data_IF_297013030314
#
_entry.id   IF_297013030314
#
_cell.length_a   1.000
_cell.length_b   1.000
_cell.length_c   1.000
_cell.angle_alpha   90.00
_cell.angle_beta   90.00
_cell.angle_gamma   90.00
#
_symmetry.space_group_name_H-M   'P 1'
#
loop_
_entity.id
_entity.type
_entity.pdbx_description
1 polymer ?
#
# COMPACT_ATOMS: atom_id res chain seq x y z
N UNK A 1 -35.56 4.21 25.59
CA UNK A 1 -34.94 4.06 23.91
C UNK A 1 -34.45 4.99 23.56
N UNK A 2 -35.03 6.04 22.77
CA UNK A 2 -34.96 7.44 22.21
C UNK A 2 -33.99 8.08 22.76
N UNK A 3 -34.29 8.49 23.67
CA UNK A 3 -33.52 9.26 25.20
C UNK A 3 -31.91 9.03 24.80
N UNK A 4 -31.53 7.30 25.21
CA UNK A 4 -30.11 7.03 25.93
C UNK A 4 -29.55 7.57 24.24
N UNK A 5 -30.46 7.20 23.20
CA UNK A 5 -29.83 7.19 21.74
C UNK A 5 -29.55 9.03 21.65
N UNK A 6 -29.92 9.70 21.52
CA UNK A 6 -29.77 11.23 21.84
C UNK A 6 -28.43 11.63 22.82
N UNK A 7 -28.39 11.17 23.87
CA UNK A 7 -27.55 11.48 24.51
C UNK A 7 -25.87 10.65 24.49
N UNK A 8 -26.18 9.46 23.67
CA UNK A 8 -25.19 9.08 23.09
C UNK A 8 -24.81 9.49 22.16
N UNK A 9 -25.42 10.47 21.09
CA UNK A 9 -24.76 11.24 20.62
C UNK A 9 -24.60 12.31 20.56
N UNK A 10 -24.57 13.16 21.81
CA UNK A 10 -24.43 13.86 22.37
C UNK A 10 -23.06 13.82 22.82
N UNK A 11 -22.80 13.02 23.68
CA UNK A 11 -21.82 12.76 24.18
C UNK A 11 -20.77 12.67 23.47
N UNK A 12 -21.16 11.74 22.56
CA UNK A 12 -20.39 11.84 21.18
C UNK A 12 -19.78 12.90 20.45
N UNK A 13 -20.43 13.88 20.11
CA UNK A 13 -20.06 14.73 19.90
C UNK A 13 -19.03 16.09 20.32
N UNK A 14 -19.80 15.94 22.01
CA UNK A 14 -18.29 16.27 23.14
C UNK A 14 -17.41 16.15 23.16
N UNK A 15 -17.35 14.78 22.73
CA UNK A 15 -16.14 13.85 22.91
C UNK A 15 -16.23 13.59 24.36
N UNK A 16 -17.36 13.43 25.10
CA UNK A 16 -17.14 12.76 26.37
C UNK A 16 -17.15 11.24 26.74
N UNK A 17 -16.91 10.97 26.71
CA UNK A 17 -15.74 9.13 27.06
C UNK A 17 -16.84 8.62 28.39
N UNK A 18 -16.75 9.67 29.31
CA UNK A 18 -17.76 9.40 30.42
C UNK A 18 -19.04 9.17 30.48
N UNK A 19 -19.30 11.14 29.90
CA UNK A 19 -21.04 10.79 29.21
C UNK A 19 -21.59 8.90 28.40
N UNK A 20 -20.60 8.89 27.58
CA UNK A 20 -20.81 7.66 26.68
C UNK A 20 -20.90 6.51 27.22
N UNK A 21 -20.06 6.10 28.95
CA UNK A 21 -19.79 5.28 29.29
C UNK A 21 -21.66 5.09 30.54
N UNK A 22 -21.44 6.17 30.88
CA UNK A 22 -22.68 6.38 31.91
C UNK A 22 -23.91 6.41 31.56
N UNK A 23 -23.94 6.59 30.05
CA UNK A 23 -25.22 5.78 28.64
C UNK A 23 -25.29 4.58 29.13
N UNK A 24 -24.41 3.83 28.65
CA UNK A 24 -24.71 2.65 28.61
C UNK A 24 -24.78 1.91 30.35
N UNK A 25 -24.35 2.47 31.34
CA UNK A 25 -24.48 1.65 32.74
C UNK A 25 -25.96 1.64 33.21
N UNK A 26 -25.99 3.43 33.13
CA UNK A 26 -27.86 3.47 33.22
C UNK A 26 -28.89 2.77 32.10
N UNK A 27 -28.37 2.58 31.21
CA UNK A 27 -29.17 1.67 30.72
C UNK A 27 -29.50 -0.28 31.12
N UNK A 28 -28.27 -0.03 31.62
CA UNK A 28 -28.20 -1.67 32.24
C UNK A 28 -28.59 -1.62 33.59
N UNK A 29 -28.26 -0.17 34.40
CA UNK A 29 -29.38 -0.11 35.99
C UNK A 29 -30.55 -0.04 36.11
N UNK A 30 -31.42 0.80 34.70
CA UNK A 30 -32.33 0.52 34.69
C UNK A 30 -32.98 -0.57 34.01
N UNK A 31 -32.75 -1.40 33.74
CA UNK A 31 -33.19 -2.97 32.67
C UNK A 31 -33.24 -3.00 31.82
N UNK A 32 -33.16 -1.49 30.81
CA UNK A 32 -33.36 -1.49 29.48
C UNK A 32 -32.43 -2.27 28.33
N UNK A 33 -32.17 -2.95 28.00
CA UNK A 33 -31.29 -3.35 26.93
C UNK A 33 -30.86 -2.56 25.94
N UNK A 34 -29.89 -2.16 25.16
CA UNK A 34 -29.65 -1.89 23.90
C UNK A 34 -29.96 -2.18 22.75
N UNK A 35 -31.11 -1.56 22.15
CA UNK A 35 -30.93 -2.61 20.70
C UNK A 35 -30.12 -1.98 19.54
N UNK A 36 -30.05 -2.30 18.57
CA UNK A 36 -28.76 -2.21 17.45
C UNK A 36 -28.41 -0.83 17.43
N UNK A 37 -29.67 -0.05 17.43
CA UNK A 37 -29.53 1.30 16.51
C UNK A 37 -28.95 2.14 18.27
N UNK A 38 -28.95 1.98 18.87
CA UNK A 38 -28.30 2.40 20.43
C UNK A 38 -26.76 2.28 20.61
N UNK A 39 -26.41 0.57 20.08
CA UNK A 39 -25.22 -0.27 20.06
C UNK A 39 -24.50 0.53 18.89
N UNK A 40 -24.72 0.37 17.28
CA UNK A 40 -24.22 1.28 16.12
C UNK A 40 -24.19 3.19 16.52
N UNK A 41 -25.06 3.28 17.73
CA UNK A 41 -24.95 5.29 17.92
C UNK A 41 -23.63 5.24 18.92
N UNK A 42 -23.35 3.81 20.04
CA UNK A 42 -22.46 4.51 21.15
C UNK A 42 -21.08 3.49 20.55
N UNK A 43 -21.00 2.68 19.57
CA UNK A 43 -19.82 2.66 18.56
C UNK A 43 -19.22 3.76 17.76
N UNK A 44 -19.99 4.45 16.93
CA UNK A 44 -19.57 5.75 16.09
C UNK A 44 -19.41 6.20 17.30
N UNK A 45 -19.92 6.94 18.16
CA UNK A 45 -19.69 7.95 19.41
C UNK A 45 -18.10 7.70 20.03
N UNK A 46 -17.85 6.49 20.89
CA UNK A 46 -16.94 5.92 20.73
C UNK A 46 -15.85 6.23 19.79
N UNK A 47 -15.75 5.95 18.91
CA UNK A 47 -15.05 6.07 17.47
C UNK A 47 -14.31 7.24 17.68
N UNK A 48 -15.02 8.63 17.72
CA UNK A 48 -14.78 9.97 17.82
C UNK A 48 -13.96 10.43 18.88
N UNK A 49 -14.88 9.70 19.81
CA UNK A 49 -13.20 9.54 21.06
C UNK A 49 -12.09 8.98 21.00
N UNK A 50 -12.00 8.03 20.24
CA UNK A 50 -11.06 7.83 19.96
C UNK A 50 -10.23 6.38 21.33
N UNK A 51 -11.35 5.61 21.30
CA UNK A 51 -11.09 4.61 22.43
C UNK A 51 -11.51 3.55 21.70
N UNK A 52 -10.74 2.77 21.07
CA UNK A 52 -10.55 1.52 20.78
C UNK A 52 -11.16 -0.20 21.32
N UNK A 53 -10.33 0.12 22.53
CA UNK A 53 -10.92 -1.15 23.61
C UNK A 53 -12.46 -0.96 23.92
N UNK A 54 -12.75 0.32 23.98
CA UNK A 54 -14.12 0.46 24.38
C UNK A 54 -15.18 0.01 23.60
N UNK A 55 -14.79 0.49 22.01
CA UNK A 55 -15.56 0.32 21.21
C UNK A 55 -15.56 -1.77 20.85
N UNK A 56 -14.36 -2.03 21.04
CA UNK A 56 -14.48 -3.47 21.65
C UNK A 56 -15.34 -4.20 22.50
N UNK A 57 -15.55 -3.87 23.75
CA UNK A 57 -16.23 -4.29 24.90
C UNK A 57 -17.82 -3.84 24.15
N UNK A 58 -18.33 -2.37 23.75
CA UNK A 58 -19.41 -2.62 23.00
C UNK A 58 -19.70 -3.38 21.92
N UNK A 59 -18.81 -3.67 21.47
CA UNK A 59 -19.56 -4.77 19.97
C UNK A 59 -19.40 -6.35 20.56
N UNK A 60 -18.45 -6.47 21.74
CA UNK A 60 -18.35 -8.50 21.95
C UNK A 60 -20.07 -7.82 23.03
N UNK A 61 -20.73 -6.90 23.62
CA UNK A 61 -21.77 -7.05 24.38
C UNK A 61 -23.12 -6.77 23.28
N UNK A 62 -22.85 -5.97 22.05
CA UNK A 62 -23.84 -6.05 21.48
C UNK A 62 -23.96 -7.83 20.78
N UNK A 63 -23.07 -8.39 20.65
CA UNK A 63 -22.85 -10.62 20.02
C UNK A 63 -23.79 -10.76 21.23
N UNK A 64 -22.85 -11.07 22.21
CA UNK A 64 -23.45 -11.82 23.39
C UNK A 64 -24.87 -11.20 23.94
N UNK A 65 -25.28 -10.62 23.04
CA UNK A 65 -26.84 -9.56 23.79
C UNK A 65 -27.90 -11.18 22.44
N UNK A 66 -26.88 -11.53 21.93
CA UNK A 66 -27.88 -12.31 20.54
C UNK A 66 -28.20 -11.14 19.24
N UNK A 67 -27.88 -10.09 18.99
CA UNK A 67 -27.76 -9.27 17.93
C UNK A 67 -27.08 -9.76 17.14
N UNK A 68 -27.44 -9.38 15.81
CA UNK A 68 -26.67 -9.75 14.26
C UNK A 68 -26.15 -8.15 14.29
N UNK A 69 -24.46 -8.30 13.84
CA UNK A 69 -23.86 -6.53 13.74
C UNK A 69 -24.83 -6.28 12.10
N UNK A 70 -25.11 -5.28 11.48
CA UNK A 70 -24.98 -4.80 10.42
C UNK A 70 -23.38 -3.70 9.77
N UNK A 71 -24.09 -4.12 8.44
CA UNK A 71 -23.23 -3.19 7.76
C UNK A 71 -22.25 -2.24 8.40
N UNK A 72 -23.29 -1.16 9.06
CA UNK A 72 -22.83 -0.20 9.39
C UNK A 72 -22.31 -0.32 10.96
N UNK A 73 -22.92 -1.20 11.30
CA UNK A 73 -22.13 -1.41 13.04
C UNK A 73 -20.47 -2.21 12.74
N UNK A 74 -20.64 -3.05 11.64
CA UNK A 74 -19.33 -3.76 10.80
C UNK A 74 -18.17 -2.40 10.27
N UNK A 75 -18.40 -1.60 10.05
CA UNK A 75 -17.77 -0.52 8.80
C UNK A 75 -17.31 0.46 10.19
N UNK A 76 -18.09 1.01 11.20
CA UNK A 76 -17.75 1.89 12.24
C UNK A 76 -16.58 1.03 12.87
N UNK A 77 -16.69 -0.59 13.46
CA UNK A 77 -15.32 -1.05 14.11
C UNK A 77 -14.42 -1.30 13.06
N UNK A 78 -14.22 -1.17 12.17
CA UNK A 78 -12.94 -1.42 11.61
C UNK A 78 -12.90 -0.57 11.02
N UNK A 79 -13.23 0.98 11.10
CA UNK A 79 -12.58 2.56 11.07
C UNK A 79 -11.84 2.34 12.24
N UNK A 80 -12.56 1.86 13.58
CA UNK A 80 -11.93 2.45 14.55
C UNK A 80 -10.75 1.57 14.86
N UNK A 81 -10.72 0.31 14.52
CA UNK A 81 -9.39 -0.75 14.50
C UNK A 81 -8.39 0.06 13.68
N UNK A 82 -8.83 0.20 12.49
CA UNK A 82 -8.18 0.58 11.36
C UNK A 82 -6.80 2.10 11.88
N UNK A 83 -8.01 3.02 11.98
CA UNK A 83 -7.40 4.25 13.18
C UNK A 83 -6.27 4.33 14.09
N UNK A 84 -6.89 2.89 15.09
CA UNK A 84 -5.72 2.63 15.67
C UNK A 84 -4.68 1.85 15.71
N UNK A 85 -4.36 1.48 14.37
CA UNK A 85 -3.57 0.06 14.44
C UNK A 85 -3.59 -0.93 14.67
N UNK A 86 -5.20 -1.80 15.25
CA UNK A 86 -4.97 -2.70 16.04
C UNK A 86 -5.69 -3.68 14.85
N UNK A 87 -4.56 -4.16 14.34
CA UNK A 87 -4.84 -5.34 13.26
C UNK A 87 -5.51 -6.92 13.14
N UNK A 88 -4.35 -6.59 15.19
CA UNK A 88 -5.54 -8.72 15.33
C UNK A 88 -6.28 -8.22 14.99
N UNK A 89 -7.16 -7.02 16.35
CA UNK A 89 -8.90 -7.22 16.19
C UNK A 89 -9.43 -7.07 14.75
N UNK A 90 -8.76 -6.41 13.89
CA UNK A 90 -9.80 -6.22 12.45
C UNK A 90 -9.30 -7.48 12.14
N UNK A 91 -8.68 -8.64 12.23
CA UNK A 91 -8.26 -9.65 11.22
C UNK A 91 -9.64 -10.45 11.97
N UNK A 92 -9.70 -10.75 13.41
CA UNK A 92 -10.71 -11.39 14.08
C UNK A 92 -12.55 -10.88 13.79
N UNK A 93 -12.11 -9.65 13.67
CA UNK A 93 -13.62 -8.93 13.08
C UNK A 93 -13.98 -9.84 11.66
N UNK A 94 -13.08 -9.91 10.67
CA UNK A 94 -12.88 -10.28 9.09
C UNK A 94 -13.12 -11.96 9.43
N UNK A 95 -12.86 -12.62 10.59
CA UNK A 95 -13.11 -14.04 10.58
C UNK A 95 -13.69 -14.28 10.88
N UNK A 96 -14.80 -13.43 12.22
CA UNK A 96 -16.06 -13.50 12.79
C UNK A 96 -17.37 -13.29 11.62
N UNK A 97 -16.97 -12.13 10.44
CA UNK A 97 -17.84 -11.77 9.69
C UNK A 97 -18.23 -13.23 8.40
N UNK A 98 -16.66 -13.83 8.41
CA UNK A 98 -16.80 -14.76 7.47
C UNK A 98 -17.61 -15.92 8.11
N UNK A 99 -17.46 -16.26 8.91
CA UNK A 99 -17.48 -17.59 10.33
C UNK A 99 -18.96 -17.63 10.53
N UNK A 100 -19.61 -16.62 10.71
CA UNK A 100 -21.10 -16.07 10.79
C UNK A 100 -22.08 -15.48 9.47
N UNK A 101 -21.18 -15.51 8.32
CA UNK A 101 -21.83 -15.25 7.00
C UNK A 101 -22.90 -14.00 7.50
N UNK A 102 -21.88 -13.05 7.76
CA UNK A 102 -22.71 -11.66 7.88
C UNK A 102 -22.35 -10.81 6.87
N UNK A 103 -23.53 -10.01 6.50
CA UNK A 103 -23.65 -9.09 5.42
C UNK A 103 -22.36 -7.90 5.16
N UNK A 104 -22.13 -7.88 4.14
CA UNK A 104 -20.91 -7.23 3.71
C UNK A 104 -21.54 -6.00 2.50
N UNK A 105 -21.20 -5.20 2.89
CA UNK A 105 -21.15 -3.91 1.55
C UNK A 105 -20.23 -3.48 0.88
N UNK A 106 -20.14 -3.06 -0.14
CA UNK A 106 -19.02 -2.42 -0.38
C UNK A 106 -18.18 -1.18 0.24
N UNK A 107 -18.92 -0.48 0.64
CA UNK A 107 -18.11 0.47 2.01
C UNK A 107 -17.14 -0.17 2.85
N UNK A 108 -17.48 -1.56 3.54
CA UNK A 108 -16.87 -2.66 4.36
C UNK A 108 -15.70 -2.89 3.51
N UNK A 109 -16.26 -3.66 2.44
CA UNK A 109 -14.62 -3.88 2.03
C UNK A 109 -13.64 -3.13 1.62
N UNK A 110 -13.98 -2.10 1.10
CA UNK A 110 -12.97 -1.17 0.65
C UNK A 110 -12.41 -0.41 2.17
N UNK A 111 -13.12 -0.62 3.61
CA UNK A 111 -12.67 -0.27 4.32
C UNK A 111 -11.46 -1.04 5.05
N UNK A 112 -11.89 -2.93 5.35
CA UNK A 112 -11.16 -3.39 5.15
C UNK A 112 -9.85 -3.43 4.61
N UNK A 113 -10.03 -3.06 3.15
CA UNK A 113 -9.01 -3.30 2.36
C UNK A 113 -7.69 -2.12 2.51
N UNK A 114 -8.61 -0.97 2.95
CA UNK A 114 -7.26 0.49 3.01
C UNK A 114 -6.70 0.11 4.66
N UNK A 115 -7.33 -0.93 5.52
CA UNK A 115 -6.67 -0.86 6.66
C UNK A 115 -5.91 -2.04 6.49
N UNK A 116 -5.98 -2.89 5.71
CA UNK A 116 -4.56 -4.05 5.46
C UNK A 116 -3.70 -3.78 4.88
N UNK A 117 -4.40 -2.53 3.83
CA UNK A 117 -2.94 -2.37 2.79
C UNK A 117 -1.81 -1.49 3.52
N UNK A 118 -1.86 -1.34 5.35
CA UNK A 118 -0.75 -0.28 5.22
C UNK A 118 -0.61 1.09 4.99
N UNK A 119 -1.70 1.89 4.72
CA UNK A 119 -1.40 3.17 4.51
C UNK A 119 -0.57 4.25 5.27
N UNK A 120 -0.55 3.42 6.35
CA UNK A 120 -0.39 4.93 8.14
C UNK A 120 0.91 3.93 8.90
N UNK A 121 1.48 2.90 7.83
CA UNK A 121 3.03 2.41 8.65
C UNK A 121 3.06 2.12 9.52
N UNK A 122 2.24 0.89 9.94
CA UNK A 122 1.99 0.34 10.99
C UNK A 122 2.20 -1.30 10.53
N UNK A 123 2.93 -1.98 9.25
CA UNK A 123 2.85 -3.14 8.79
C UNK A 123 1.51 -3.81 8.89
N UNK A 124 0.91 -3.58 7.55
CA UNK A 124 -0.54 -3.91 6.71
C UNK A 124 -0.30 -5.73 6.48
N UNK A 125 -0.71 -6.24 6.36
CA UNK A 125 -0.91 -7.51 5.88
C UNK A 125 -1.18 -7.36 4.18
N UNK A 126 -0.41 -7.84 3.77
CA UNK A 126 -0.29 -7.77 2.20
C UNK A 126 -1.00 -9.26 1.54
N UNK A 127 -0.47 -10.19 2.53
CA UNK A 127 -1.36 -11.15 1.55
C UNK A 127 -3.15 -10.83 2.35
N UNK A 128 -3.38 -10.89 3.68
CA UNK A 128 -4.79 -10.36 3.70
C UNK A 128 -5.69 -9.78 2.55
N UNK A 129 -4.74 -8.32 2.34
CA UNK A 129 -5.25 -7.34 1.40
C UNK A 129 -5.16 -7.95 0.58
N UNK A 130 -4.58 -9.11 -0.67
CA UNK A 130 -5.14 -10.23 -1.77
C UNK A 130 -5.86 -10.40 -1.20
N UNK A 131 -6.33 -11.39 -0.34
CA UNK A 131 -7.07 -12.28 -0.33
C UNK A 131 -8.64 -11.30 -0.18
N UNK A 132 -8.98 -10.06 0.19
CA UNK A 132 -9.77 -9.44 0.25
C UNK A 132 -10.31 -9.17 -0.75
N UNK A 133 -9.23 -8.56 -1.60
CA UNK A 133 -8.92 -8.50 -3.50
C UNK A 133 -9.62 -9.23 -4.11
N UNK A 134 -9.42 -10.66 -4.14
CA UNK A 134 -9.49 -11.65 -5.31
C UNK A 134 -11.11 -11.72 -4.16
N UNK A 135 -11.75 -11.82 -3.40
CA UNK A 135 -13.25 -11.77 -2.99
C UNK A 135 -13.92 -10.86 -3.04
N UNK A 136 -13.68 -9.35 -3.25
CA UNK A 136 -14.58 -8.59 -4.05
C UNK A 136 -14.40 -8.61 -5.54
N UNK A 137 -13.03 -9.35 -5.88
CA UNK A 137 -14.15 -9.31 -7.38
C UNK A 137 -14.68 -10.55 -8.05
N UNK A 138 -14.65 -11.76 -7.12
CA UNK A 138 -15.55 -12.97 -6.86
C UNK A 138 -17.43 -12.39 -6.76
N UNK A 139 -17.48 -11.63 -5.98
CA UNK A 139 -18.67 -11.14 -5.19
C UNK A 139 -19.15 -9.47 -6.64
N UNK A 140 -18.11 -9.59 -7.38
CA UNK A 140 -18.32 -8.54 -8.26
C UNK A 140 -18.41 -6.84 -8.00
N UNK A 141 -17.78 -6.46 -6.52
CA UNK A 141 -17.76 -5.57 -6.05
C UNK A 141 -16.67 -4.25 -6.19
N UNK A 142 -16.53 -3.83 -6.81
CA UNK A 142 -15.72 -2.79 -7.79
C UNK A 142 -14.65 -1.63 -6.31
N UNK A 143 -13.87 -1.86 -6.74
CA UNK A 143 -12.32 -0.93 -6.04
C UNK A 143 -13.20 0.19 -6.12
N UNK A 144 -12.82 1.21 -5.23
CA UNK A 144 -12.62 2.96 -5.69
C UNK A 144 -11.33 2.94 -5.50
N UNK A 145 -11.18 4.58 -5.80
CA UNK A 145 -9.79 5.04 -6.13
C UNK A 145 -8.84 4.97 -4.72
N UNK A 146 -9.30 4.67 -3.59
CA UNK A 146 -8.34 4.16 -2.44
C UNK A 146 -8.03 3.11 -2.55
N UNK A 147 -9.23 2.42 -2.63
CA UNK A 147 -8.88 0.75 -2.93
C UNK A 147 -7.26 0.28 -3.74
N UNK A 148 -7.75 0.55 -5.27
CA UNK A 148 -6.63 0.81 -6.27
C UNK A 148 -5.26 1.41 -5.64
N UNK A 149 -5.02 2.43 -4.82
CA UNK A 149 -4.16 3.14 -4.27
C UNK A 149 -3.37 2.71 -3.37
N UNK A 150 -3.98 1.65 -2.22
CA UNK A 150 -3.78 0.78 -1.39
C UNK A 150 -2.97 -0.39 -1.76
N UNK A 151 -3.88 -0.94 -3.00
CA UNK A 151 -3.29 -2.59 -3.41
C UNK A 151 -2.00 -1.89 -3.82
N UNK A 152 -1.54 -0.51 -4.91
CA UNK A 152 -0.37 -0.59 -5.57
C UNK A 152 0.20 0.02 -4.46
N UNK A 153 -0.29 1.11 -3.45
CA UNK A 153 1.55 1.09 -2.34
C UNK A 153 1.55 -0.26 -1.18
N UNK A 154 0.27 -1.30 -1.32
CA UNK A 154 0.82 -2.23 0.02
C UNK A 154 1.94 -3.52 -0.96
N UNK A 155 1.02 -3.65 -1.97
CA UNK A 155 2.09 -4.78 -3.16
C UNK A 155 3.41 -4.01 -3.25
N UNK A 156 3.26 -2.86 -3.70
CA UNK A 156 5.01 -2.16 -4.05
C UNK A 156 5.86 -2.17 -3.20
N UNK A 157 5.27 -2.01 -1.66
CA UNK A 157 6.07 -2.04 -0.55
C UNK A 157 6.61 -3.26 -0.06
N UNK A 158 5.63 -4.45 -0.57
CA UNK A 158 5.89 -5.74 -0.22
C UNK A 158 6.68 -6.18 -1.01
N UNK A 159 7.36 -5.71 -2.11
CA UNK A 159 7.45 -6.14 -3.41
C UNK A 159 7.20 -7.43 -4.52
N UNK A 160 6.28 -7.36 -4.09
CA UNK A 160 4.96 -8.39 -4.99
C UNK A 160 4.66 -7.97 -5.80
N UNK A 161 5.53 -7.47 -7.18
CA UNK A 161 5.51 -6.70 -7.98
C UNK A 161 4.79 -7.87 -8.87
N UNK A 162 5.15 -9.22 -9.13
CA UNK A 162 4.28 -10.08 -9.86
C UNK A 162 3.14 -10.25 -9.45
N UNK A 163 2.49 -10.10 -8.11
CA UNK A 163 1.22 -9.79 -8.19
C UNK A 163 0.61 -9.05 -8.61
N UNK A 164 1.07 -7.56 -8.13
CA UNK A 164 0.72 -6.20 -8.80
C UNK A 164 0.61 -6.60 -10.40
N UNK A 165 1.53 -6.76 -11.30
CA UNK A 165 1.37 -7.02 -12.39
C UNK A 165 0.09 -7.99 -12.84
N UNK A 166 0.12 -8.95 -12.00
CA UNK A 166 -0.69 -10.11 -12.28
C UNK A 166 -2.75 -9.34 -12.19
N UNK A 167 -2.57 -8.34 -11.25
CA UNK A 167 -3.98 -7.73 -10.60
C UNK A 167 -4.20 -6.50 -12.04
N UNK A 168 -2.98 -6.10 -12.39
CA UNK A 168 -2.87 -4.99 -13.54
C UNK A 168 -2.92 -5.37 -14.83
N UNK A 169 -2.47 -6.80 -15.28
CA UNK A 169 -2.65 -7.10 -16.33
C UNK A 169 -2.49 -8.00 -17.20
N UNK A 170 -3.95 -9.04 -16.43
CA UNK A 170 -4.58 -9.88 -17.19
C UNK A 170 -6.17 -9.90 -16.53
N UNK A 171 -7.18 -10.07 -17.51
CA UNK A 171 -8.33 -10.42 -17.30
C UNK A 171 -9.35 -9.23 -16.68
N UNK A 172 -8.81 -8.70 -15.26
CA UNK A 172 -9.34 -7.63 -14.58
C UNK A 172 -9.10 -6.01 -15.31
N UNK A 173 -8.26 -5.57 -16.20
CA UNK A 173 -8.49 -4.33 -16.27
C UNK A 173 -9.69 -3.50 -17.57
N UNK A 174 -10.58 -4.47 -17.24
CA UNK A 174 -11.79 -3.62 -18.30
C UNK A 174 -11.78 -3.05 -16.87
N UNK A 175 -12.11 -3.21 -15.88
CA UNK A 175 -12.99 -3.08 -14.44
C UNK A 175 -11.91 -2.03 -14.13
N UNK A 176 -10.48 -2.06 -13.63
CA UNK A 176 -9.74 -2.29 -12.96
C UNK A 176 -9.23 -0.49 -13.65
N UNK A 177 -9.16 -0.88 -15.13
CA UNK A 177 -8.85 0.54 -15.83
C UNK A 177 -10.03 1.91 -15.56
N UNK A 178 -11.20 1.67 -15.73
CA UNK A 178 -12.49 1.96 -15.38
C UNK A 178 -12.22 2.88 -14.03
N UNK A 179 -12.55 1.86 -13.05
CA UNK A 179 -12.24 2.66 -11.60
C UNK A 179 -10.79 3.33 -11.52
N UNK A 180 -9.63 2.92 -12.20
CA UNK A 180 -8.36 4.00 -11.92
C UNK A 180 -8.51 5.39 -13.17
N UNK A 181 -9.80 5.23 -13.98
CA UNK A 181 -10.29 6.32 -14.87
C UNK A 181 -10.95 7.13 -14.07
N UNK A 182 -11.13 6.89 -13.29
CA UNK A 182 -12.71 7.19 -12.27
C UNK A 182 -11.75 8.16 -11.47
N UNK A 183 -10.61 7.29 -10.76
CA UNK A 183 -9.95 7.72 -9.46
C UNK A 183 -8.69 8.74 -9.88
N UNK A 184 -7.87 8.02 -11.02
CA UNK A 184 -7.12 9.06 -11.57
C UNK A 184 -6.31 9.31 -12.89
N UNK A 185 -7.40 9.72 -13.93
CA UNK A 185 -7.15 9.69 -15.00
C UNK A 185 -5.63 9.81 -15.88
N UNK A 186 -5.02 10.50 -14.76
CA UNK A 186 -3.73 11.13 -15.51
C UNK A 186 -2.81 9.65 -15.18
N UNK A 187 -3.07 8.81 -14.63
CA UNK A 187 -2.01 8.08 -14.52
C UNK A 187 -2.61 7.19 -15.02
N UNK A 188 -3.77 6.66 -16.02
CA UNK A 188 -4.47 5.52 -16.38
C UNK A 188 -3.72 6.50 -18.40
N UNK A 189 -3.95 8.06 -18.29
CA UNK A 189 -3.77 8.62 -19.05
C UNK A 189 -1.97 8.48 -19.86
N UNK A 190 -1.22 8.14 -18.41
CA UNK A 190 0.56 7.70 -18.57
C UNK A 190 0.45 6.68 -18.76
N UNK A 191 -0.30 5.99 -18.44
CA UNK A 191 0.37 4.18 -18.86
C UNK A 191 -0.23 3.83 -20.26
N UNK A 192 -1.18 4.07 -20.61
CA UNK A 192 -1.10 4.18 -22.01
C UNK A 192 -0.27 5.24 -22.82
N UNK A 193 0.28 6.36 -22.54
CA UNK A 193 1.05 6.69 -23.24
C UNK A 193 2.80 6.50 -23.26
N UNK A 194 2.79 5.67 -22.47
CA UNK A 194 3.94 5.60 -22.54
C UNK A 194 4.60 3.68 -22.82
N UNK A 195 3.04 3.19 -23.36
CA UNK A 195 2.91 2.01 -24.11
C UNK A 195 2.65 2.47 -25.48
N UNK A 196 2.13 3.64 -25.67
CA UNK A 196 2.71 4.31 -27.27
C UNK A 196 3.62 4.40 -27.65
N UNK A 197 4.13 3.51 -28.35
CA UNK A 197 5.49 3.36 -29.35
C UNK A 197 5.78 5.12 -30.14
N UNK A 198 4.63 5.65 -30.51
CA UNK A 198 4.45 6.95 -30.72
C UNK A 198 4.97 7.96 -30.16
N UNK A 199 4.94 7.81 -28.73
CA UNK A 199 5.30 9.33 -27.91
C UNK A 199 6.23 9.66 -28.07
N UNK A 200 6.74 10.83 -27.69
CA UNK A 200 8.09 11.15 -27.58
C UNK A 200 8.50 11.42 -26.04
N UNK A 201 9.67 11.29 -26.01
CA UNK A 201 10.22 11.16 -24.60
C UNK A 201 10.03 12.38 -23.59
N UNK A 202 9.87 13.85 -24.59
CA UNK A 202 9.43 14.96 -23.54
C UNK A 202 7.95 15.63 -23.38
N UNK A 203 7.14 14.38 -24.38
CA UNK A 203 5.84 14.63 -24.12
C UNK A 203 5.58 13.48 -22.43
N UNK A 204 6.12 12.16 -22.37
CA UNK A 204 6.62 11.63 -21.22
C UNK A 204 7.26 11.97 -20.16
N UNK A 205 7.79 12.82 -20.73
CA UNK A 205 8.71 13.92 -19.09
C UNK A 205 7.32 14.94 -19.00
N UNK A 206 7.02 15.40 -19.65
CA UNK A 206 5.77 16.62 -19.02
C UNK A 206 4.26 15.70 -18.56
N UNK A 207 4.24 14.91 -18.81
CA UNK A 207 2.86 13.86 -17.62
C UNK A 207 3.62 13.31 -16.77
N UNK A 208 4.55 12.72 -16.55
CA UNK A 208 5.35 12.65 -15.51
C UNK A 208 5.63 13.56 -14.43
N UNK A 209 5.77 14.55 -15.03
CA UNK A 209 6.08 15.75 -14.40
C UNK A 209 4.88 15.99 -13.10
N UNK A 210 3.92 16.07 -14.24
CA UNK A 210 2.89 16.47 -13.53
C UNK A 210 2.27 15.54 -12.85
N UNK A 211 1.84 14.31 -13.15
CA UNK A 211 1.56 13.02 -11.98
C UNK A 211 2.35 13.47 -10.75
N UNK A 212 3.80 13.39 -10.47
CA UNK A 212 4.79 13.46 -9.75
C UNK A 212 4.55 14.98 -9.31
N UNK A 213 3.72 16.44 -9.34
CA UNK A 213 3.34 17.56 -8.77
C UNK A 213 1.98 17.45 -8.51
N UNK A 214 1.43 16.20 -8.99
CA UNK A 214 -0.24 15.88 -7.54
C UNK A 214 -0.11 14.54 -6.35
N UNK A 215 1.41 14.31 -6.48
CA UNK A 215 1.59 12.90 -5.99
C UNK A 215 2.12 13.33 -4.70
N UNK A 216 2.04 12.81 -2.97
CA UNK A 216 2.80 12.94 -2.14
C UNK A 216 3.92 13.09 -2.28
N UNK A 217 5.38 13.18 -1.66
CA UNK A 217 6.39 13.02 -1.98
C UNK A 217 6.87 11.31 -1.71
N UNK A 218 6.18 11.20 -0.38
CA UNK A 218 6.38 9.84 0.18
C UNK A 218 5.91 8.75 -0.98
N UNK A 219 5.08 8.77 -1.95
CA UNK A 219 4.34 8.17 -2.71
C UNK A 219 5.18 7.88 -4.20
N UNK A 220 5.99 8.75 -4.08
CA UNK A 220 6.78 9.14 -6.09
C UNK A 220 7.35 8.16 -6.45
N UNK A 221 8.46 7.83 -5.61
CA UNK A 221 9.58 6.72 -5.64
C UNK A 221 9.18 5.43 -6.21
N UNK A 222 8.00 4.91 -4.88
CA UNK A 222 7.01 3.73 -5.05
C UNK A 222 6.25 3.52 -6.53
N UNK A 223 5.64 5.01 -6.99
CA UNK A 223 5.19 5.25 -8.09
C UNK A 223 6.09 5.24 -9.74
N UNK A 224 7.07 5.87 -9.36
CA UNK A 224 8.29 5.46 -10.40
C UNK A 224 8.84 4.10 -10.79
N UNK A 225 8.99 3.50 -9.90
CA UNK A 225 9.49 2.05 -9.21
C UNK A 225 8.68 1.18 -9.73
N UNK A 226 7.00 1.08 -9.84
CA UNK A 226 6.01 0.29 -10.28
C UNK A 226 5.85 0.87 -11.92
N UNK A 227 5.83 1.80 -12.51
CA UNK A 227 6.17 2.45 -13.52
C UNK A 227 6.92 1.42 -14.47
N UNK A 228 8.40 1.34 -14.09
CA UNK A 228 9.88 0.99 -14.27
C UNK A 228 9.36 -0.60 -14.41
N UNK A 229 8.36 -1.10 -13.66
CA UNK A 229 8.42 -2.62 -13.68
C UNK A 229 7.33 -2.76 -14.55
N UNK A 230 6.26 -2.11 -15.00
CA UNK A 230 5.09 -2.46 -16.03
C UNK A 230 5.70 -2.08 -17.23
N UNK A 231 6.91 -1.15 -17.64
CA UNK A 231 7.36 -1.42 -18.78
C UNK A 231 8.21 -2.15 -19.09
N UNK A 232 9.14 -3.08 -17.58
CA UNK A 232 9.66 -3.90 -18.20
C UNK A 232 9.38 -5.63 -18.33
N UNK A 233 7.83 -5.76 -17.67
CA UNK A 233 6.70 -6.75 -17.97
C UNK A 233 6.26 -6.35 -19.70
N UNK A 234 5.97 -5.59 -19.81
CA UNK A 234 5.64 -5.26 -21.58
C UNK A 234 6.70 -5.68 -22.38
N UNK A 235 8.00 -5.75 -22.10
CA UNK A 235 9.02 -5.49 -22.81
C UNK A 235 9.57 -4.12 -23.24
N UNK A 236 8.89 -3.16 -22.95
CA UNK A 236 9.15 -1.94 -23.36
C UNK A 236 10.07 -1.32 -22.20
N UNK A 237 11.51 -1.87 -22.76
CA UNK A 237 12.91 -1.57 -22.51
C UNK A 237 13.28 -0.41 -22.33
N UNK A 238 13.11 0.44 -23.50
CA UNK A 238 13.42 1.40 -23.52
C UNK A 238 12.74 2.88 -22.74
N UNK A 239 11.59 2.19 -22.89
CA UNK A 239 10.66 3.12 -21.38
C UNK A 239 10.94 3.30 -20.41
N UNK A 240 11.61 1.59 -19.88
CA UNK A 240 11.74 1.56 -18.42
C UNK A 240 13.41 2.53 -18.50
N UNK A 241 14.08 2.89 -19.16
CA UNK A 241 15.29 3.33 -18.95
C UNK A 241 14.83 4.80 -19.08
N UNK A 242 14.14 5.42 -19.82
CA UNK A 242 13.50 6.98 -20.21
C UNK A 242 12.91 7.22 -18.54
N UNK A 243 11.92 6.18 -17.92
CA UNK A 243 11.43 6.54 -16.31
C UNK A 243 12.79 6.44 -14.93
N UNK A 244 13.12 5.36 -15.51
CA UNK A 244 14.42 5.56 -14.79
C UNK A 244 15.79 6.89 -15.18
N UNK A 245 15.71 7.61 -15.83
CA UNK A 245 16.07 8.80 -16.30
C UNK A 245 15.54 9.80 -15.65
N UNK A 246 14.21 9.71 -15.49
CA UNK A 246 13.22 10.87 -15.33
C UNK A 246 12.90 10.62 -13.75
N UNK A 247 12.96 9.61 -12.94
CA UNK A 247 12.68 9.68 -11.47
C UNK A 247 14.46 9.99 -10.90
N UNK A 248 15.46 9.54 -11.36
CA UNK A 248 16.73 10.42 -11.44
C UNK A 248 16.65 11.97 -11.66
N UNK A 249 16.26 12.16 -12.50
CA UNK A 249 16.50 13.75 -12.99
C UNK A 249 15.41 14.55 -12.04
N UNK A 250 14.42 13.91 -11.26
CA UNK A 250 13.73 14.36 -10.37
C UNK A 250 13.77 14.47 -8.86
N UNK A 251 14.78 13.98 -8.88
CA UNK A 251 15.54 13.11 -7.17
C UNK A 251 14.99 12.19 -6.54
N UNK A 252 13.80 11.56 -7.31
CA UNK A 252 13.66 10.63 -6.73
C UNK A 252 14.32 9.35 -6.14
N UNK A 253 15.71 9.10 -7.10
CA UNK A 253 16.86 8.08 -6.59
C UNK A 253 17.92 8.42 -6.05
N UNK A 254 18.25 9.55 -5.14
CA UNK A 254 19.19 10.20 -4.66
C UNK A 254 20.24 9.60 -4.34
N UNK A 255 21.39 9.63 -4.11
CA UNK A 255 22.29 8.30 -4.36
C UNK A 255 22.52 7.20 -5.30
N UNK A 256 21.51 6.92 -6.45
CA UNK A 256 21.09 5.83 -7.28
C UNK A 256 22.59 5.23 -7.60
N UNK A 257 23.83 6.25 -7.71
CA UNK A 257 25.14 5.42 -8.45
C UNK A 257 25.92 6.90 -7.52
N UNK A 258 27.31 5.94 -6.59
CA UNK A 258 28.29 7.46 -6.50
C UNK A 258 29.40 6.59 -7.40
N UNK A 259 29.96 7.27 -7.71
CA UNK A 259 31.40 7.14 -8.71
C UNK A 259 31.96 8.44 -8.26
N UNK A 260 33.40 7.84 -7.80
CA UNK A 260 34.73 8.49 -7.17
C UNK A 260 35.78 7.74 -7.57
N UNK A 261 37.05 7.95 -7.61
CA UNK A 261 38.48 7.59 -7.95
C UNK A 261 38.79 6.33 -6.99
N UNK A 262 38.01 5.86 -5.88
CA UNK A 262 38.01 4.80 -5.32
C UNK A 262 37.19 4.16 -5.14
N UNK A 263 36.15 4.80 -5.21
CA UNK A 263 34.54 3.60 -5.11
C UNK A 263 33.32 4.12 -6.22
N UNK A 264 33.13 2.65 -7.01
CA UNK A 264 32.06 2.65 -7.69
C UNK A 264 30.74 1.83 -6.70
N UNK A 265 30.04 2.42 -6.79
CA UNK A 265 28.40 1.74 -5.83
C UNK A 265 27.20 2.03 -6.48
N UNK A 266 26.80 1.42 -6.74
CA UNK A 266 25.09 1.24 -6.83
C UNK A 266 24.14 0.79 -5.98
N UNK A 267 23.24 1.62 -5.87
CA UNK A 267 22.23 1.56 -4.51
C UNK A 267 20.86 0.98 -5.01
N UNK A 268 20.47 -0.37 -4.65
CA UNK A 268 19.86 -0.86 -5.03
C UNK A 268 18.33 -1.14 -4.12
N UNK A 269 18.81 -0.87 -2.63
CA UNK A 269 18.26 -1.09 -2.10
C UNK A 269 16.60 -0.72 -1.90
N UNK A 270 16.35 0.68 -2.21
CA UNK A 270 15.20 1.43 -2.58
C UNK A 270 14.54 1.03 -3.67
N UNK A 271 15.17 0.23 -4.75
CA UNK A 271 14.36 0.28 -6.05
C UNK A 271 13.53 -1.38 -6.03
N UNK A 272 12.56 -1.44 -6.91
CA UNK A 272 11.80 -3.12 -7.42
C UNK A 272 12.84 -3.52 -8.34
N UNK A 273 12.58 -4.94 -7.86
CA UNK A 273 13.44 -6.26 -8.72
C UNK A 273 13.72 -5.10 -10.49
N UNK A 274 13.17 -4.62 -11.13
CA UNK A 274 12.67 -4.06 -12.54
C UNK A 274 13.63 -2.92 -13.03
N UNK A 275 13.27 -2.13 -11.72
CA UNK A 275 14.13 -0.48 -11.69
C UNK A 275 15.64 -0.88 -11.50
N UNK A 276 15.64 -1.70 -10.15
CA UNK A 276 17.41 -2.32 -9.91
C UNK A 276 17.53 -3.00 -11.45
N UNK A 277 17.15 -3.91 -12.21
CA UNK A 277 17.92 -4.52 -13.30
C UNK A 277 18.06 -3.35 -14.58
N UNK A 278 17.00 -2.46 -14.52
CA UNK A 278 17.23 -1.19 -15.28
C UNK A 278 18.59 -0.37 -15.20
N UNK A 279 18.70 -0.28 -13.51
CA UNK A 279 19.52 0.79 -13.06
C UNK A 279 21.38 -0.31 -13.10
N UNK A 280 21.18 -1.36 -13.34
CA UNK A 280 21.95 -2.29 -13.43
C UNK A 280 22.94 -2.34 -14.84
N UNK A 281 21.60 -2.16 -15.82
CA UNK A 281 21.80 -2.14 -17.51
C UNK A 281 22.33 -0.84 -17.77
N UNK A 282 21.88 0.34 -17.05
CA UNK A 282 22.75 1.53 -17.75
C UNK A 282 24.01 1.36 -17.22
N UNK A 283 23.82 1.22 -16.07
CA UNK A 283 25.50 0.88 -14.95
C UNK A 283 26.58 0.51 -15.76
N UNK A 284 26.04 -0.90 -16.62
CA UNK A 284 27.21 -1.58 -17.26
C UNK A 284 27.32 -0.97 -18.54
N UNK A 285 26.52 -0.19 -19.03
CA UNK A 285 26.95 0.92 -20.61
C UNK A 285 27.75 1.82 -20.19
N UNK A 286 27.71 2.09 -18.54
CA UNK A 286 28.89 2.99 -18.35
C UNK A 286 30.92 2.38 -18.06
N UNK A 287 30.73 1.34 -18.06
CA UNK A 287 32.36 0.30 -18.02
C UNK A 287 33.21 0.88 -19.17
N UNK A 288 34.36 1.23 -18.66
CA UNK A 288 34.95 0.96 -19.50
C UNK A 288 35.28 -0.20 -20.13
N UNK A 289 35.84 -0.58 -21.65
CA UNK A 289 35.91 -1.93 -22.39
C UNK A 289 36.77 -2.58 -21.49
N UNK A 290 37.73 -2.38 -20.65
CA UNK A 290 38.64 -3.15 -19.77
C UNK A 290 38.34 -4.04 -18.91
N UNK A 291 36.81 -3.48 -18.37
CA UNK A 291 36.57 -4.01 -17.18
C UNK A 291 35.17 -5.09 -17.77
N UNK A 292 34.74 -4.92 -18.75
CA UNK A 292 33.65 -5.90 -19.49
C UNK A 292 34.32 -7.15 -19.74
N UNK A 293 35.69 -7.80 -19.84
CA UNK A 293 36.20 -8.77 -19.75
C UNK A 293 36.91 -9.63 -18.29
N UNK A 294 36.98 -9.03 -17.28
CA UNK A 294 36.88 -9.90 -15.63
C UNK A 294 35.92 -9.87 -15.18
N UNK A 295 35.19 -11.45 -15.38
CA UNK A 295 34.29 -12.06 -14.58
C UNK A 295 34.37 -12.03 -13.00
N UNK A 296 35.45 -11.95 -12.34
CA UNK A 296 35.31 -12.33 -11.17
C UNK A 296 35.04 -11.79 -10.04
N UNK A 297 34.99 -10.03 -10.05
CA UNK A 297 34.96 -8.83 -9.47
C UNK A 297 34.17 -9.17 -8.44
N UNK A 298 32.76 -10.23 -8.06
CA UNK A 298 31.44 -9.76 -7.90
C UNK A 298 31.41 -10.25 -6.37
N UNK A 299 31.22 -9.55 -5.18
CA UNK A 299 30.74 -9.72 -3.88
C UNK A 299 29.30 -9.04 -3.68
N UNK A 300 28.71 -10.17 -4.11
CA UNK A 300 26.84 -9.05 -3.79
C UNK A 300 26.61 -9.57 -2.43
N UNK A 301 26.48 -8.74 -1.11
CA UNK A 301 25.94 -8.30 0.05
C UNK A 301 25.52 -9.30 0.55
N UNK A 302 24.54 -10.17 -0.19
CA UNK A 302 23.97 -11.42 0.44
C UNK A 302 25.10 -12.72 0.96
N UNK A 303 25.65 -12.67 0.37
CA UNK A 303 27.08 -13.92 0.62
C UNK A 303 28.29 -13.18 0.93
N UNK A 304 29.11 -13.16 1.91
CA UNK A 304 30.01 -13.15 3.04
C UNK A 304 30.92 -12.39 2.48
N UNK A 305 31.97 -11.71 3.55
CA UNK A 305 32.76 -11.30 3.50
C UNK A 305 34.16 -11.39 2.14
N UNK A 306 34.70 -10.79 1.30
CA UNK A 306 36.08 -10.98 0.44
C UNK A 306 37.31 -11.53 1.23
N UNK A 307 38.03 -12.46 1.08
CA UNK A 307 39.31 -12.80 2.04
C UNK A 307 39.87 -11.59 1.73
N UNK A 308 41.08 -11.03 3.22
CA UNK A 308 41.99 -10.28 3.06
C UNK A 308 42.98 -10.22 2.00
N UNK A 309 43.30 -11.33 1.76
CA UNK A 309 44.43 -12.45 0.63
C UNK A 309 44.07 -11.70 -0.70
N UNK A 310 42.85 -11.37 -1.25
CA UNK A 310 42.78 -11.61 -2.34
C UNK A 310 42.64 -9.45 -2.64
N UNK A 311 43.03 -9.11 -1.65
CA UNK A 311 43.50 -7.12 -1.97
C UNK A 311 44.87 -6.98 -2.24
N UNK A 312 45.68 -7.72 -2.57
CA UNK A 312 47.29 -7.66 -2.23
C UNK A 312 47.57 -8.18 -3.96
N UNK A 313 46.96 -8.04 -4.75
CA UNK A 313 47.37 -8.49 -6.21
C UNK A 313 47.60 -7.74 -6.93
N UNK A 314 48.40 -6.87 -7.43
CA UNK A 314 48.88 -5.59 -8.46
C UNK A 314 48.83 -5.92 -9.58
N UNK A 315 47.86 -5.83 -10.66
CA UNK A 315 48.25 -5.72 -11.69
C UNK A 315 46.63 -5.76 -11.99
N UNK A 316 45.84 -4.81 -12.61
CA UNK A 316 44.78 -4.84 -13.35
C UNK A 316 43.08 -5.40 -12.44
N UNK A 317 43.25 -4.22 -11.90
CA UNK A 317 41.45 -3.42 -11.72
C UNK A 317 41.48 -2.69 -10.55
N UNK A 318 42.23 -1.51 -10.48
CA UNK A 318 41.78 -0.42 -9.22
C UNK A 318 40.68 0.13 -8.79
N UNK A 319 39.53 -0.60 -9.25
CA UNK A 319 38.04 0.01 -8.38
C UNK A 319 37.23 -0.93 -7.63
N UNK A 320 37.29 -1.08 -6.50
CA UNK A 320 35.92 -2.07 -6.40
C UNK A 320 34.81 -1.41 -6.55
N UNK A 321 33.62 -2.25 -6.82
CA UNK A 321 32.79 -2.01 -7.28
C UNK A 321 31.32 -2.74 -5.80
N UNK A 322 30.32 -2.06 -5.57
CA UNK A 322 29.93 -2.53 -4.22
C UNK A 322 28.55 -2.55 -4.75
N UNK A 323 27.85 -3.63 -4.88
CA UNK A 323 26.26 -3.34 -4.89
C UNK A 323 25.53 -3.27 -3.59
N UNK A 324 25.27 -2.34 -2.90
CA UNK A 324 24.05 -1.30 -1.55
C UNK A 324 23.30 -1.61 -1.85
#
# INVERSE_FOLDING_TARGET
MFTFSVLAKIFGAAVDYEGIKYVLQEMKSVGVRPNLFVYNTLIEAVGRVGKPAFARSIFEDLVASGLTPNEKTLTAVAKIYGKAGWEIDALKLWEEMKSKNWSMDYILYNTLLTMFADIDGSGGNVDKAMELFEEMSEVGVELNVMGCTCLIQCLGKAGRIDELVRVFTVEDMGRVLACLQQANPLLVAFVNLIEDEKSTLDTVKEEFKYILSDTKDDARRPICNCLIDICRSKNLHGRAHDLLYLGTLYGLYPRLHNKTTYEWSLNVRTLSVGAALTALEEWRGLWPKSLSEHKRCWSCSRLKPVPPELINSPKDCPIPLLLI
#
